data_IF_967453738878
#
_entry.id   IF_967453738878
#
_cell.length_a   1.000
_cell.length_b   1.000
_cell.length_c   1.000
_cell.angle_alpha   90.00
_cell.angle_beta   90.00
_cell.angle_gamma   90.00
#
_symmetry.space_group_name_H-M   'P 1'
#
loop_
_entity.id
_entity.type
_entity.pdbx_description
1 polymer ?
#
# COMPACT_ATOMS: atom_id res chain seq x y z
N UNK A 1 30.24 44.30 -44.52
CA UNK A 1 31.43 43.77 -43.85
C UNK A 1 31.79 43.80 -42.36
N UNK A 2 31.09 42.93 -40.95
CA UNK A 2 31.27 41.34 -41.53
C UNK A 2 30.48 40.94 -40.58
N UNK A 3 29.65 40.15 -40.72
CA UNK A 3 28.92 39.53 -40.34
C UNK A 3 29.27 38.87 -38.80
N UNK A 4 28.61 38.49 -37.76
CA UNK A 4 28.66 37.81 -36.77
C UNK A 4 27.61 36.97 -36.73
N UNK A 5 27.99 35.89 -36.85
CA UNK A 5 26.98 34.39 -36.60
C UNK A 5 26.75 33.99 -35.23
N UNK A 6 25.26 33.97 -35.24
CA UNK A 6 24.42 33.65 -33.73
C UNK A 6 24.62 31.96 -33.73
N UNK A 7 24.97 31.14 -33.50
CA UNK A 7 25.23 29.64 -33.61
C UNK A 7 24.08 29.56 -31.98
N UNK A 8 23.02 29.03 -32.55
CA UNK A 8 21.72 28.87 -32.08
C UNK A 8 21.76 27.05 -31.63
N UNK A 9 22.38 27.03 -31.23
CA UNK A 9 22.35 25.65 -29.86
C UNK A 9 21.19 25.32 -29.74
N UNK A 10 21.11 24.44 -31.03
CA UNK A 10 19.58 23.52 -31.02
C UNK A 10 19.29 22.50 -29.94
N UNK A 11 18.99 22.25 -28.91
CA UNK A 11 18.96 20.84 -28.26
C UNK A 11 18.15 20.18 -28.10
N UNK A 12 18.64 19.29 -28.90
CA UNK A 12 17.92 17.91 -29.55
C UNK A 12 17.66 17.44 -28.17
N UNK A 13 16.15 16.97 -27.78
CA UNK A 13 15.92 16.49 -26.85
C UNK A 13 15.84 14.84 -27.37
N UNK A 14 16.62 13.73 -26.74
CA UNK A 14 16.58 12.26 -27.24
C UNK A 14 15.18 11.55 -26.82
N UNK A 15 14.74 11.33 -27.36
CA UNK A 15 13.62 10.66 -27.14
C UNK A 15 13.89 9.49 -26.43
N UNK A 16 13.25 9.09 -24.85
CA UNK A 16 13.77 7.90 -23.90
C UNK A 16 12.66 7.09 -24.71
N UNK A 17 14.04 5.97 -24.98
CA UNK A 17 13.03 4.49 -25.44
C UNK A 17 11.99 4.39 -24.41
N UNK A 18 10.88 4.10 -24.54
CA UNK A 18 9.90 3.63 -23.72
C UNK A 18 10.53 2.21 -23.61
N UNK A 19 10.65 1.38 -22.88
CA UNK A 19 10.66 -0.13 -22.74
C UNK A 19 9.05 -0.60 -22.51
N UNK A 20 8.46 -0.88 -23.24
CA UNK A 20 7.31 -1.53 -23.13
C UNK A 20 6.83 -2.24 -22.10
N UNK A 21 6.95 -1.69 -20.73
CA UNK A 21 6.63 -2.61 -19.95
C UNK A 21 5.10 -3.14 -19.52
N UNK A 22 4.99 -4.05 -18.96
CA UNK A 22 3.57 -5.21 -19.27
C UNK A 22 2.71 -4.43 -18.78
N UNK A 23 3.06 -2.78 -18.12
CA UNK A 23 2.00 -1.75 -18.08
C UNK A 23 1.11 -1.05 -18.85
N UNK A 24 2.00 -0.93 -20.19
CA UNK A 24 1.37 -0.08 -21.11
C UNK A 24 0.33 -1.06 -22.41
N UNK A 25 -0.12 -2.57 -21.70
CA UNK A 25 -0.61 -3.36 -22.35
C UNK A 25 -1.96 -3.66 -21.53
N UNK A 26 -2.02 -3.35 -20.22
CA UNK A 26 -2.78 -3.86 -19.33
C UNK A 26 -4.44 -2.93 -19.38
N UNK A 27 -5.38 -3.46 -19.40
CA UNK A 27 -6.36 -2.39 -19.20
C UNK A 27 -6.24 -1.52 -18.07
N UNK A 28 -6.63 -0.37 -17.72
CA UNK A 28 -6.98 0.56 -16.42
C UNK A 28 -8.22 -0.40 -15.24
N UNK A 29 -9.08 -0.92 -15.97
CA UNK A 29 -10.36 -1.46 -15.38
C UNK A 29 -10.42 -2.91 -15.71
N UNK A 30 -10.53 -3.76 -15.27
CA UNK A 30 -11.37 -5.45 -15.22
C UNK A 30 -12.39 -5.24 -14.35
N UNK A 31 -13.39 -6.22 -14.54
CA UNK A 31 -14.10 -6.77 -13.93
C UNK A 31 -14.18 -8.29 -13.18
N UNK A 32 -13.53 -8.39 -12.09
CA UNK A 32 -13.81 -10.01 -11.78
C UNK A 32 -14.95 -10.12 -11.44
N UNK A 33 -15.50 -11.44 -11.88
CA UNK A 33 -16.71 -11.77 -11.27
C UNK A 33 -16.86 -11.91 -9.80
N UNK A 34 -18.26 -12.21 -9.02
CA UNK A 34 -18.49 -12.36 -7.88
C UNK A 34 -17.59 -14.62 -7.66
N UNK A 35 -18.06 -15.00 -8.82
CA UNK A 35 -18.03 -16.47 -8.77
C UNK A 35 -16.04 -16.48 -8.93
N UNK A 36 -15.58 -15.96 -9.92
CA UNK A 36 -14.60 -16.27 -10.31
C UNK A 36 -13.88 -15.94 -8.67
N UNK A 37 -14.13 -14.69 -8.09
CA UNK A 37 -13.05 -14.22 -6.48
C UNK A 37 -13.72 -15.00 -5.76
N UNK A 38 -14.50 -15.66 -5.62
CA UNK A 38 -14.63 -16.75 -4.37
C UNK A 38 -14.50 -18.34 -4.84
N UNK A 39 -14.19 -18.95 -5.71
CA UNK A 39 -13.91 -20.00 -6.79
C UNK A 39 -13.42 -20.68 -4.93
N UNK A 40 -12.19 -20.66 -4.84
CA UNK A 40 -11.38 -21.37 -4.20
C UNK A 40 -11.76 -20.80 -2.36
N UNK A 41 -13.31 -20.73 -2.14
CA UNK A 41 -13.51 -19.94 -0.86
C UNK A 41 -14.03 -21.81 -0.63
N UNK A 42 -14.16 -21.65 0.72
CA UNK A 42 -15.10 -22.87 1.58
C UNK A 42 -15.38 -22.23 2.52
N UNK A 43 -17.04 -21.92 2.47
CA UNK A 43 -17.83 -21.42 3.85
C UNK A 43 -17.34 -22.87 4.76
N UNK A 44 -17.61 -22.13 6.03
CA UNK A 44 -18.12 -23.21 7.13
C UNK A 44 -19.08 -23.75 7.56
N UNK A 45 -20.40 -22.90 7.06
CA UNK A 45 -21.55 -23.20 6.94
C UNK A 45 -22.43 -22.48 7.88
N UNK A 46 -22.17 -21.73 8.95
CA UNK A 46 -22.84 -20.48 9.51
C UNK A 46 -23.45 -19.20 8.59
N UNK A 47 -22.52 -19.16 7.76
CA UNK A 47 -22.80 -17.97 6.93
C UNK A 47 -24.05 -17.55 6.21
N UNK A 48 -24.54 -19.01 5.72
CA UNK A 48 -25.69 -18.99 5.05
C UNK A 48 -27.01 -18.66 5.49
N UNK A 49 -26.57 -19.58 6.80
CA UNK A 49 -27.58 -19.20 8.20
C UNK A 49 -27.79 -17.22 8.62
N UNK A 50 -26.64 -16.89 8.69
CA UNK A 50 -25.74 -15.43 9.36
C UNK A 50 -26.63 -14.39 8.26
N UNK A 51 -26.59 -14.34 7.03
CA UNK A 51 -26.50 -13.70 5.64
C UNK A 51 -28.10 -13.96 5.53
N UNK A 52 -28.46 -15.16 5.36
CA UNK A 52 -30.31 -14.68 5.41
C UNK A 52 -31.47 -14.40 6.90
N UNK A 53 -30.60 -14.24 7.99
CA UNK A 53 -31.39 -13.91 9.11
C UNK A 53 -30.88 -13.14 9.56
N UNK A 54 -29.53 -12.79 9.46
CA UNK A 54 -28.97 -12.04 10.09
C UNK A 54 -28.73 -11.93 11.59
N UNK A 55 -28.92 -13.21 11.78
CA UNK A 55 -28.54 -13.80 13.34
C UNK A 55 -27.40 -14.88 13.29
N UNK A 56 -26.84 -15.18 14.33
CA UNK A 56 -25.66 -15.95 13.97
C UNK A 56 -26.00 -16.86 15.38
N UNK A 57 -26.21 -18.39 15.11
CA UNK A 57 -26.59 -19.15 15.93
C UNK A 57 -25.46 -19.80 17.02
N UNK A 58 -25.17 -19.28 18.13
CA UNK A 58 -23.97 -19.68 19.04
C UNK A 58 -24.51 -21.29 19.57
N UNK A 59 -25.60 -21.91 19.70
CA UNK A 59 -25.65 -23.14 20.41
C UNK A 59 -25.37 -23.96 19.22
N UNK A 60 -26.01 -23.25 17.61
CA UNK A 60 -26.00 -24.50 16.70
C UNK A 60 -24.41 -24.98 16.47
N UNK A 61 -23.72 -23.38 15.90
CA UNK A 61 -22.20 -23.25 15.40
C UNK A 61 -20.96 -23.04 16.53
N UNK A 62 -21.48 -23.39 17.81
CA UNK A 62 -20.68 -23.11 18.60
C UNK A 62 -20.04 -21.19 19.04
N UNK A 63 -18.98 -20.72 19.84
CA UNK A 63 -19.05 -19.12 19.75
C UNK A 63 -17.70 -19.25 18.52
N UNK A 64 -17.93 -18.05 17.67
CA UNK A 64 -16.69 -17.93 16.42
C UNK A 64 -15.04 -17.77 17.53
N UNK A 65 -13.85 -18.31 17.12
CA UNK A 65 -12.70 -17.87 17.37
C UNK A 65 -12.31 -16.60 17.03
N UNK A 66 -11.35 -16.38 17.86
CA UNK A 66 -10.80 -14.71 17.88
C UNK A 66 -10.02 -14.85 17.04
N UNK A 67 -9.53 -13.99 15.76
CA UNK A 67 -9.19 -13.84 14.13
C UNK A 67 -8.10 -13.58 15.14
N UNK A 68 -7.43 -14.32 14.56
CA UNK A 68 -5.61 -13.87 14.40
C UNK A 68 -5.35 -13.11 13.15
N UNK A 69 -4.30 -11.99 13.53
CA UNK A 69 -4.53 -11.03 13.08
C UNK A 69 -3.08 -10.32 12.42
N UNK A 70 -2.34 -10.04 11.63
CA UNK A 70 -0.92 -9.78 11.50
C UNK A 70 -0.88 -8.12 11.23
N UNK A 71 -0.01 -7.39 12.44
CA UNK A 71 0.30 -6.00 12.23
C UNK A 71 1.18 -6.09 11.21
N UNK A 72 1.19 -5.69 9.95
CA UNK A 72 2.22 -4.55 9.22
C UNK A 72 2.87 -3.40 9.19
N UNK A 73 3.54 -3.06 9.31
CA UNK A 73 4.34 -1.83 9.29
C UNK A 73 5.12 -1.50 7.88
N UNK A 74 5.18 0.02 7.53
CA UNK A 74 6.27 0.15 6.44
C UNK A 74 7.29 1.01 7.45
N UNK A 75 8.29 0.82 7.94
CA UNK A 75 9.24 1.71 8.36
C UNK A 75 10.78 1.54 7.51
N UNK A 76 11.55 2.71 7.89
CA UNK A 76 12.71 2.70 7.35
C UNK A 76 13.51 3.81 7.91
N UNK A 77 14.92 3.34 8.33
CA UNK A 77 16.00 4.03 8.79
C UNK A 77 17.04 4.99 7.90
N UNK A 78 15.65 6.53 7.79
CA UNK A 78 16.53 7.44 6.32
C UNK A 78 18.24 8.12 7.42
N UNK A 79 18.46 7.76 9.22
CA UNK A 79 19.31 8.40 9.22
C UNK A 79 20.78 7.25 8.81
N UNK A 80 20.52 5.76 8.03
CA UNK A 80 21.60 5.02 7.76
C UNK A 80 22.27 5.46 6.32
N UNK A 81 23.74 5.53 6.34
CA UNK A 81 24.42 6.04 5.22
C UNK A 81 23.85 5.20 3.79
N UNK A 82 24.14 4.11 3.65
CA UNK A 82 23.29 2.92 2.93
C UNK A 82 22.68 3.49 2.18
N UNK A 83 21.56 3.65 3.09
CA UNK A 83 20.25 4.49 2.91
C UNK A 83 20.14 5.35 1.83
N UNK A 84 20.73 6.29 2.33
CA UNK A 84 20.86 7.33 1.87
C UNK A 84 21.63 8.06 0.72
N UNK A 85 22.97 7.24 0.32
CA UNK A 85 23.10 7.10 -0.82
C UNK A 85 22.68 6.31 -1.86
N UNK A 86 21.96 4.78 -1.72
CA UNK A 86 21.01 4.29 -2.57
C UNK A 86 19.74 5.60 -3.31
N UNK A 87 19.04 6.21 -1.77
CA UNK A 87 18.77 6.82 -2.52
C UNK A 87 18.38 7.78 -2.93
N UNK A 88 19.67 8.84 -2.73
CA UNK A 88 20.35 9.78 -3.74
C UNK A 88 20.66 9.36 -4.91
N UNK A 89 21.32 8.04 -5.68
CA UNK A 89 21.76 7.51 -6.88
C UNK A 89 19.90 7.24 -7.76
N UNK A 90 19.23 7.33 -7.20
CA UNK A 90 17.05 7.33 -7.39
C UNK A 90 16.69 8.35 -8.09
N UNK A 91 17.25 9.26 -6.91
CA UNK A 91 16.55 10.77 -6.10
C UNK A 91 17.38 11.29 -7.96
N UNK A 92 18.13 11.64 -8.30
CA UNK A 92 19.05 12.36 -8.66
C UNK A 92 18.50 11.76 -10.48
N UNK A 93 18.12 10.74 -10.56
CA UNK A 93 17.59 10.32 -11.86
C UNK A 93 16.04 10.63 -12.09
N UNK A 94 15.38 11.30 -11.03
CA UNK A 94 13.65 11.02 -11.16
C UNK A 94 13.47 11.76 -11.64
N UNK A 95 12.04 11.82 -12.89
CA UNK A 95 11.43 12.82 -13.48
C UNK A 95 11.18 14.17 -12.50
N UNK A 96 11.01 14.02 -11.21
CA UNK A 96 10.59 15.06 -10.11
C UNK A 96 11.72 16.53 -9.60
N UNK A 97 12.90 16.28 -10.26
CA UNK A 97 14.17 16.97 -10.28
C UNK A 97 14.28 18.25 -10.91
N UNK A 98 13.48 19.46 -10.34
CA UNK A 98 13.67 20.66 -10.70
C UNK A 98 15.41 20.95 -11.26
N UNK A 99 15.35 21.86 -12.73
CA UNK A 99 16.97 22.19 -12.91
C UNK A 99 17.48 23.05 -11.62
N UNK A 100 16.60 23.44 -10.64
CA UNK A 100 17.21 24.06 -9.19
C UNK A 100 17.66 23.30 -7.96
N UNK A 101 17.31 21.73 -8.16
CA UNK A 101 17.32 21.02 -7.28
C UNK A 101 16.67 21.26 -6.09
N UNK A 102 15.89 22.27 -6.06
CA UNK A 102 14.65 22.35 -4.77
C UNK A 102 14.13 21.07 -4.31
N UNK A 103 13.42 20.12 -5.74
CA UNK A 103 12.99 18.81 -5.25
C UNK A 103 13.94 17.98 -4.14
N UNK A 104 15.33 17.89 -4.77
CA UNK A 104 16.15 16.85 -3.78
C UNK A 104 16.03 17.59 -2.55
N UNK A 105 16.81 18.85 -2.66
CA UNK A 105 16.48 19.65 -1.16
C UNK A 105 15.90 19.75 -0.16
N UNK A 106 14.78 19.33 -0.32
CA UNK A 106 13.48 19.61 0.35
C UNK A 106 12.95 18.01 0.66
N UNK A 107 12.99 17.59 -0.41
CA UNK A 107 12.21 16.22 -0.24
C UNK A 107 12.60 15.38 1.10
N UNK A 108 13.94 15.05 0.66
CA UNK A 108 14.71 13.80 1.64
C UNK A 108 14.56 14.66 3.08
N UNK A 109 14.32 15.38 4.03
CA UNK A 109 14.51 15.94 4.84
C UNK A 109 13.61 15.46 6.14
N UNK A 110 12.48 15.45 5.45
CA UNK A 110 11.15 14.98 6.31
C UNK A 110 10.63 13.83 5.99
N UNK A 111 10.59 12.89 5.36
CA UNK A 111 10.05 11.70 4.76
C UNK A 111 10.53 10.40 5.13
N UNK A 112 11.45 11.06 5.68
CA UNK A 112 12.36 9.37 6.22
C UNK A 112 12.78 9.40 7.19
N UNK A 113 12.50 10.17 8.16
CA UNK A 113 13.43 10.73 9.55
C UNK A 113 12.81 9.67 10.20
N UNK A 114 12.99 8.99 11.28
CA UNK A 114 13.37 7.99 12.29
C UNK A 114 13.31 8.42 13.75
N UNK A 115 12.08 8.56 13.97
CA UNK A 115 12.10 9.12 15.72
C UNK A 115 12.19 7.86 16.70
N UNK A 116 12.45 6.93 16.79
CA UNK A 116 12.58 5.71 17.51
C UNK A 116 10.52 5.19 17.77
N UNK A 117 10.11 6.00 17.49
CA UNK A 117 8.35 5.74 17.31
C UNK A 117 8.11 4.14 17.21
N UNK A 118 8.59 3.49 16.02
CA UNK A 118 8.19 2.44 15.83
C UNK A 118 8.57 1.25 17.08
N UNK A 119 9.77 1.65 17.70
CA UNK A 119 9.76 0.80 19.12
C UNK A 119 8.58 0.86 20.53
N UNK A 120 8.55 2.22 20.16
CA UNK A 120 6.87 2.20 21.04
C UNK A 120 5.73 1.89 20.93
N UNK A 121 5.81 2.44 19.33
CA UNK A 121 4.18 1.47 18.47
C UNK A 121 4.45 -0.48 18.69
N UNK A 122 5.27 -0.98 18.52
CA UNK A 122 5.35 -2.38 19.10
C UNK A 122 5.30 -2.85 20.01
N UNK A 123 5.38 -1.86 21.42
CA UNK A 123 5.53 -2.20 22.43
C UNK A 123 3.99 -1.84 23.09
N UNK A 124 3.01 -0.98 22.27
CA UNK A 124 2.00 -1.12 22.78
C UNK A 124 0.81 -2.11 21.84
N UNK A 125 1.56 -2.68 20.82
CA UNK A 125 0.85 -4.20 20.65
C UNK A 125 1.06 -4.90 21.52
N UNK A 126 2.16 -5.51 22.30
CA UNK A 126 2.37 -6.24 23.40
C UNK A 126 1.61 -6.12 24.21
N UNK A 127 1.41 -4.79 24.45
CA UNK A 127 0.59 -4.57 25.79
C UNK A 127 -0.65 -4.58 25.84
N UNK A 128 -1.49 -4.27 24.52
CA UNK A 128 -2.80 -3.70 24.26
C UNK A 128 -3.13 -5.14 23.65
N UNK A 129 -2.52 -5.42 22.41
CA UNK A 129 -3.12 -6.59 21.09
C UNK A 129 -2.47 -7.88 21.53
N UNK A 130 -1.54 -7.96 22.25
CA UNK A 130 -1.04 -9.88 22.41
C UNK A 130 -1.90 -10.98 22.10
N UNK A 131 -2.99 -10.94 22.70
CA UNK A 131 -3.80 -12.13 22.51
C UNK A 131 -4.46 -12.46 21.19
N UNK A 132 -4.35 -11.78 20.27
CA UNK A 132 -4.82 -12.08 18.67
C UNK A 132 -3.67 -11.95 17.83
N UNK A 133 -2.84 -11.33 18.45
CA UNK A 133 -1.38 -11.00 16.68
C UNK A 133 -1.16 -12.64 16.78
N UNK A 134 -0.85 -12.60 15.42
CA UNK A 134 -0.44 -13.69 14.49
C UNK A 134 0.69 -13.30 14.43
N UNK A 135 1.47 -12.54 13.67
CA UNK A 135 2.95 -11.82 13.78
C UNK A 135 3.02 -10.25 13.45
N UNK A 136 4.34 -9.79 13.83
CA UNK A 136 4.39 -7.98 13.57
C UNK A 136 5.14 -8.19 12.36
N UNK A 137 4.96 -7.59 11.21
CA UNK A 137 5.49 -7.43 10.04
C UNK A 137 6.39 -6.40 9.53
N UNK A 138 7.66 -6.02 9.57
CA UNK A 138 8.34 -5.12 9.01
C UNK A 138 8.76 -4.56 7.79
N UNK A 139 7.82 -3.77 7.34
CA UNK A 139 8.66 -4.17 5.48
C UNK A 139 8.97 -2.86 5.46
N UNK A 140 10.92 -3.37 5.02
CA UNK A 140 12.02 -2.67 4.67
C UNK A 140 12.15 -2.69 3.47
N UNK A 141 13.34 -1.13 3.12
CA UNK A 141 14.24 -1.42 2.01
C UNK A 141 15.49 -2.54 2.37
N UNK A 142 16.04 -2.63 1.50
CA UNK A 142 17.12 -3.25 1.59
C UNK A 142 18.37 -2.36 1.28
N UNK A 143 19.50 -2.80 1.92
CA UNK A 143 20.43 -1.51 1.91
C UNK A 143 21.87 -2.55 2.00
N UNK A 144 23.36 -2.08 1.39
CA UNK A 144 23.95 -2.62 1.15
C UNK A 144 25.48 -1.82 1.09
N UNK A 145 26.62 -2.23 0.85
CA UNK A 145 28.22 -1.44 0.45
C UNK A 145 27.75 -0.66 -0.90
N UNK A 146 27.11 0.43 -0.65
CA UNK A 146 27.07 0.82 -2.10
C UNK A 146 26.54 1.01 -2.43
N UNK A 147 26.38 1.56 -4.11
CA UNK A 147 24.77 1.49 -4.50
C UNK A 147 23.95 -0.22 -4.56
N UNK A 148 22.56 0.43 -5.10
CA UNK A 148 21.68 -1.01 -4.62
C UNK A 148 21.96 -1.92 -6.21
N UNK A 149 21.88 -3.14 -5.76
CA UNK A 149 22.19 -4.23 -6.55
C UNK A 149 21.04 -5.19 -6.48
N UNK A 150 20.68 -4.97 -7.81
CA UNK A 150 19.00 -5.61 -8.60
C UNK A 150 19.32 -7.01 -7.82
N UNK A 151 20.55 -7.88 -8.52
CA UNK A 151 20.66 -9.34 -8.07
C UNK A 151 19.92 -9.53 -6.63
N UNK A 152 20.65 -8.89 -5.76
CA UNK A 152 20.37 -9.11 -4.35
C UNK A 152 21.41 -9.36 -3.69
N UNK A 153 22.16 -10.01 -4.27
CA UNK A 153 23.53 -10.63 -3.59
C UNK A 153 24.15 -9.83 -2.14
N UNK A 154 24.35 -8.86 -2.62
CA UNK A 154 24.66 -7.85 -1.55
C UNK A 154 23.71 -7.04 -0.71
N UNK A 155 22.73 -7.09 -0.67
CA UNK A 155 21.38 -6.54 -0.11
C UNK A 155 21.26 -7.34 1.02
N UNK A 156 20.58 -6.31 2.03
CA UNK A 156 20.34 -7.02 3.21
C UNK A 156 18.74 -6.47 3.98
N UNK A 157 17.96 -6.91 3.97
CA UNK A 157 16.85 -5.89 5.24
C UNK A 157 17.64 -4.66 6.04
N UNK A 158 17.27 -3.30 5.95
CA UNK A 158 17.25 -2.89 7.01
C UNK A 158 16.26 -3.41 8.67
N UNK A 159 17.15 -2.95 9.37
CA UNK A 159 16.53 -3.80 10.81
C UNK A 159 16.73 -2.20 12.09
N UNK A 160 15.62 -2.21 12.78
CA UNK A 160 15.92 -1.45 14.14
C UNK A 160 16.89 -2.14 14.89
N UNK A 161 17.84 -0.54 15.05
CA UNK A 161 18.92 -1.47 15.71
C UNK A 161 18.74 -1.52 17.18
N UNK A 162 18.12 -1.65 17.46
CA UNK A 162 17.10 -2.36 19.16
C UNK A 162 16.13 -3.35 19.40
N UNK A 163 16.33 -4.05 17.72
CA UNK A 163 15.32 -4.79 17.56
C UNK A 163 16.30 -6.63 17.34
N UNK A 164 16.45 -7.12 18.18
CA UNK A 164 17.70 -8.16 18.28
C UNK A 164 17.00 -9.17 17.30
N UNK A 165 17.89 -9.81 16.62
CA UNK A 165 18.04 -10.65 15.34
C UNK A 165 18.28 -12.32 16.29
N UNK A 166 17.23 -12.77 17.12
CA UNK A 166 17.69 -14.28 17.50
C UNK A 166 16.00 -14.78 17.12
N UNK A 167 16.24 -16.53 17.21
CA UNK A 167 14.90 -17.04 16.77
C UNK A 167 13.43 -16.44 17.47
N UNK A 168 13.85 -16.83 18.81
CA UNK A 168 12.74 -16.02 19.67
C UNK A 168 12.36 -14.59 19.24
N UNK A 169 12.84 -13.66 18.67
CA UNK A 169 12.15 -12.47 18.03
C UNK A 169 11.68 -12.74 16.70
N UNK A 170 12.33 -13.31 16.37
CA UNK A 170 11.93 -13.56 14.61
C UNK A 170 10.75 -14.68 14.46
N UNK A 171 10.79 -15.01 16.03
CA UNK A 171 9.11 -16.24 15.73
C UNK A 171 7.83 -15.53 15.45
N UNK A 172 8.26 -13.45 16.62
CA UNK A 172 7.19 -12.98 16.32
C UNK A 172 7.22 -11.49 15.39
N UNK A 173 8.31 -11.46 15.00
CA UNK A 173 8.58 -9.94 14.41
C UNK A 173 9.38 -10.54 12.91
N UNK A 174 8.79 -10.57 12.07
CA UNK A 174 9.13 -10.77 10.73
C UNK A 174 9.65 -9.55 10.01
N UNK A 175 10.95 -9.47 9.42
CA UNK A 175 11.60 -8.51 8.82
C UNK A 175 11.58 -8.67 7.24
N UNK A 176 10.79 -7.82 6.55
CA UNK A 176 10.58 -8.56 4.95
C UNK A 176 11.33 -7.69 4.15
N UNK A 177 12.05 -7.67 3.44
CA UNK A 177 12.36 -7.07 2.39
C UNK A 177 11.13 -6.42 0.63
N UNK A 178 11.40 -5.60 0.28
CA UNK A 178 10.83 -5.09 -0.60
C UNK A 178 10.74 -6.34 -1.44
N UNK A 179 11.96 -7.07 -1.98
CA UNK A 179 12.47 -8.05 -2.51
C UNK A 179 11.65 -9.36 -2.57
N UNK A 180 11.42 -9.50 -1.26
CA UNK A 180 11.13 -10.72 -0.60
C UNK A 180 9.23 -10.40 -0.52
N UNK A 181 8.10 -9.67 -0.20
CA UNK A 181 7.10 -9.66 -1.04
C UNK A 181 6.17 -9.24 -2.15
N UNK A 182 7.05 -8.31 -2.77
CA UNK A 182 7.20 -7.34 -3.98
C UNK A 182 6.85 -8.85 -5.16
N UNK A 183 5.51 -9.03 -6.31
CA UNK A 183 4.84 -9.56 -7.04
C UNK A 183 6.03 -9.47 -8.02
N UNK A 184 6.53 -10.76 -8.84
CA UNK A 184 7.98 -11.30 -9.18
C UNK A 184 7.74 -10.05 -10.16
N UNK A 185 6.77 -9.57 -11.56
CA UNK A 185 6.70 -8.90 -12.14
C UNK A 185 7.05 -7.73 -11.84
N UNK A 186 6.75 -6.72 -10.25
CA UNK A 186 6.76 -5.69 -10.16
C UNK A 186 8.10 -5.54 -9.77
N UNK A 187 8.94 -6.91 -9.36
CA UNK A 187 10.31 -6.70 -8.85
C UNK A 187 11.22 -5.87 -9.77
N UNK A 188 11.32 -5.70 -10.73
CA UNK A 188 11.93 -5.16 -12.05
C UNK A 188 12.29 -3.43 -10.94
N UNK A 189 10.75 -3.04 -10.35
CA UNK A 189 10.71 -1.75 -10.17
C UNK A 189 11.25 -1.10 -9.25
N UNK A 190 11.96 -1.81 -7.98
CA UNK A 190 12.50 -2.09 -7.07
C UNK A 190 14.08 -1.04 -7.30
N UNK A 191 15.15 -0.52 -6.16
CA UNK A 191 13.92 -0.22 -4.81
C UNK A 191 12.87 0.82 -4.99
N UNK A 192 11.87 0.69 -3.95
CA UNK A 192 10.78 2.11 -4.42
C UNK A 192 11.02 2.93 -2.90
N UNK A 193 10.92 4.42 -2.90
CA UNK A 193 10.85 4.73 -1.50
C UNK A 193 9.22 5.61 -0.95
N UNK A 194 8.42 5.49 -1.94
CA UNK A 194 7.38 5.31 -2.01
C UNK A 194 6.25 4.72 -0.77
N UNK A 195 5.82 5.04 0.10
CA UNK A 195 4.71 4.25 0.44
C UNK A 195 3.43 3.38 0.22
N UNK A 196 3.00 4.60 -0.78
CA UNK A 196 1.86 3.88 -1.78
C UNK A 196 2.34 2.97 -2.72
N UNK A 197 3.75 2.79 -2.96
CA UNK A 197 3.85 1.57 -4.27
C UNK A 197 4.23 0.21 -3.27
N UNK A 198 4.60 0.44 -1.98
CA UNK A 198 4.57 -0.57 -0.91
C UNK A 198 3.27 -1.01 -0.56
N UNK A 199 2.39 -0.21 -0.07
CA UNK A 199 1.08 -0.36 0.70
C UNK A 199 0.40 -1.06 -0.85
N UNK A 200 0.82 -0.86 -1.77
CA UNK A 200 -0.13 -1.22 -3.11
C UNK A 200 0.39 -2.67 -3.26
N UNK A 201 1.13 -3.42 -2.50
CA UNK A 201 1.72 -4.92 -2.79
C UNK A 201 1.01 -5.89 -1.24
N UNK A 202 0.87 -5.19 -0.14
CA UNK A 202 0.62 -5.50 1.28
C UNK A 202 0.58 -6.79 1.70
N UNK A 203 -0.85 -7.04 0.64
CA UNK A 203 -1.43 -7.95 0.36
C UNK A 203 -0.66 -9.72 0.69
N UNK A 204 1.15 -9.39 -0.44
CA UNK A 204 1.71 -10.17 -0.90
C UNK A 204 2.10 -10.52 0.17
N UNK A 205 2.12 -10.21 1.48
CA UNK A 205 3.71 -10.49 2.72
C UNK A 205 2.88 -11.59 3.31
N UNK A 206 3.93 -12.70 3.63
CA UNK A 206 3.61 -13.98 3.61
C UNK A 206 2.89 -14.44 4.98
N UNK A 207 1.76 -15.04 5.24
CA UNK A 207 0.92 -14.97 6.24
C UNK A 207 -0.16 -16.74 6.40
N UNK A 208 -0.50 -17.11 7.43
CA UNK A 208 -1.27 -17.92 7.85
C UNK A 208 -2.77 -17.27 7.82
N UNK A 209 -2.82 -16.24 8.28
CA UNK A 209 -4.02 -15.11 8.53
C UNK A 209 -4.46 -14.63 6.81
N UNK A 210 -5.59 -14.41 6.62
CA UNK A 210 -6.56 -13.73 5.15
C UNK A 210 -5.88 -11.86 6.52
N UNK A 211 -6.22 -11.21 7.18
CA UNK A 211 -6.39 -10.17 7.90
C UNK A 211 -5.44 -9.89 8.71
N UNK A 212 -5.02 -8.38 7.75
CA UNK A 212 -3.91 -7.70 8.32
C UNK A 212 -4.64 -6.37 8.70
N UNK A 213 -3.86 -5.69 9.88
CA UNK A 213 -3.56 -4.01 10.41
C UNK A 213 -2.62 -3.51 9.86
N UNK A 214 -2.76 -2.85 8.98
CA UNK A 214 -1.37 -2.03 8.59
C UNK A 214 -1.43 -0.24 9.05
N UNK A 215 -0.10 0.03 10.05
CA UNK A 215 0.16 0.83 10.90
C UNK A 215 1.69 1.70 10.26
N UNK A 216 1.54 2.95 10.26
CA UNK A 216 2.26 3.75 10.44
C UNK A 216 3.39 3.64 11.72
N UNK A 217 4.47 3.59 11.40
CA UNK A 217 5.45 3.80 12.80
C UNK A 217 5.05 4.86 13.98
N UNK A 218 4.60 5.81 13.69
CA UNK A 218 3.52 6.78 14.45
C UNK A 218 2.44 6.71 14.53
N UNK A 219 2.00 5.55 14.85
CA UNK A 219 0.67 4.90 15.53
C UNK A 219 0.56 3.79 16.51
N UNK A 220 -0.55 4.70 17.86
CA UNK A 220 0.14 3.66 18.50
C UNK A 220 -1.43 3.07 19.42
N UNK A 221 -1.35 2.21 19.81
CA UNK A 221 -2.79 1.77 20.61
C UNK A 221 -2.26 2.29 22.65
N UNK A 222 -3.91 2.74 22.71
CA UNK A 222 -3.73 3.13 24.07
C UNK A 222 -4.54 2.39 25.18
N UNK A 223 -5.19 1.74 24.65
CA UNK A 223 -6.11 0.55 25.60
C UNK A 223 -5.79 -0.87 25.21
N UNK A 224 -6.36 -1.87 26.22
CA UNK A 224 -6.62 -3.09 25.75
C UNK A 224 -7.53 -2.98 24.63
N UNK A 225 -7.30 -4.02 23.22
CA UNK A 225 -8.24 -4.37 22.43
C UNK A 225 -8.44 -5.82 22.59
N UNK A 226 -9.39 -6.56 21.86
CA UNK A 226 -9.71 -7.26 20.98
C UNK A 226 -10.06 -7.36 19.87
N UNK A 227 -9.48 -8.69 18.79
CA UNK A 227 -9.00 -8.83 17.71
C UNK A 227 -10.31 -7.98 16.91
N UNK A 228 -11.94 -8.20 17.36
CA UNK A 228 -13.11 -7.19 16.86
C UNK A 228 -13.04 -6.03 16.89
N UNK A 229 -12.26 -5.27 17.37
CA UNK A 229 -11.86 -3.97 16.93
C UNK A 229 -11.63 -3.94 15.85
N UNK A 230 -10.47 -4.17 15.39
CA UNK A 230 -9.70 -4.53 13.97
C UNK A 230 -10.88 -5.21 12.73
N UNK A 231 -11.04 -6.64 13.18
CA UNK A 231 -12.22 -7.41 11.97
C UNK A 231 -12.78 -8.14 12.90
N UNK A 232 -14.16 -8.10 12.65
CA UNK A 232 -14.88 -9.21 12.78
C UNK A 232 -15.49 -10.06 12.10
N UNK A 233 -15.69 -11.60 12.04
CA UNK A 233 -16.25 -12.30 11.05
C UNK A 233 -17.45 -11.96 10.62
N UNK A 234 -18.22 -11.39 11.45
CA UNK A 234 -19.52 -11.40 11.17
C UNK A 234 -19.56 -9.79 10.67
N UNK A 235 -19.14 -8.77 10.97
CA UNK A 235 -19.23 -7.39 10.95
C UNK A 235 -17.90 -7.05 9.98
N UNK A 236 -17.21 -7.90 9.01
CA UNK A 236 -15.90 -7.20 8.31
C UNK A 236 -14.52 -6.18 9.19
N UNK A 237 -14.23 -5.51 8.39
CA UNK A 237 -13.08 -4.99 8.83
C UNK A 237 -13.70 -3.26 9.62
N UNK A 238 -13.52 -2.64 10.48
CA UNK A 238 -13.26 -1.78 11.04
C UNK A 238 -12.72 -0.50 10.19
N UNK A 239 -13.68 0.38 9.82
CA UNK A 239 -13.67 1.25 8.58
C UNK A 239 -13.80 2.77 9.35
N UNK A 240 -12.71 3.59 8.91
CA UNK A 240 -12.56 5.17 9.79
C UNK A 240 -12.59 5.97 8.57
N UNK A 241 -13.55 7.24 7.99
CA UNK A 241 -13.55 7.94 7.31
C UNK A 241 -13.36 9.37 7.67
N UNK A 242 -13.17 10.31 7.22
CA UNK A 242 -13.10 11.67 6.75
C UNK A 242 -14.50 12.23 6.26
N UNK A 243 -14.73 13.38 7.03
CA UNK A 243 -15.67 14.33 6.33
C UNK A 243 -15.55 14.30 4.61
N UNK A 244 -14.49 14.76 3.87
CA UNK A 244 -13.77 14.92 2.72
C UNK A 244 -14.54 13.69 1.51
N UNK A 245 -14.55 13.90 0.90
CA UNK A 245 -15.30 12.71 -0.09
C UNK A 245 -15.03 13.04 -1.43
N UNK A 246 -14.65 12.21 -2.56
CA UNK A 246 -14.77 12.29 -3.82
C UNK A 246 -15.67 11.63 -4.63
N UNK A 247 -15.55 12.49 -6.45
CA UNK A 247 -16.75 11.64 -7.03
C UNK A 247 -16.16 12.05 -8.25
N UNK A 248 -15.07 11.74 -8.73
CA UNK A 248 -14.15 12.10 -10.17
C UNK A 248 -15.11 11.57 -11.22
N UNK A 249 -15.46 11.56 -11.84
CA UNK A 249 -16.04 11.97 -13.13
C UNK A 249 -15.35 11.45 -14.27
N UNK A 250 -14.05 12.21 -14.55
CA UNK A 250 -13.73 12.72 -15.46
C UNK A 250 -12.36 13.09 -15.03
N UNK A 251 -10.69 12.58 -15.69
CA UNK A 251 -9.70 13.24 -15.24
C UNK A 251 -9.21 14.44 -16.34
N UNK A 252 -8.36 15.24 -15.48
CA UNK A 252 -8.17 16.53 -16.48
C UNK A 252 -9.49 17.81 -17.11
N UNK A 253 -10.06 17.97 -16.04
CA UNK A 253 -11.46 18.75 -16.43
C UNK A 253 -10.83 20.09 -15.56
N UNK A 254 -11.74 21.26 -16.16
CA UNK A 254 -12.25 22.78 -15.67
C UNK A 254 -11.44 22.97 -13.99
N UNK A 255 -11.47 21.45 -13.10
CA UNK A 255 -11.38 21.24 -11.45
C UNK A 255 -9.78 21.22 -11.69
N UNK A 256 -8.65 21.86 -11.03
CA UNK A 256 -7.89 21.57 -10.37
C UNK A 256 -7.69 20.40 -9.90
N UNK A 257 -6.45 19.24 -10.67
CA UNK A 257 -6.62 18.30 -9.84
C UNK A 257 -5.77 18.71 -8.26
N UNK A 258 -6.17 18.08 -7.40
CA UNK A 258 -5.53 18.65 -5.85
C UNK A 258 -4.04 18.02 -6.12
N UNK A 259 -3.43 18.80 -5.60
CA UNK A 259 -1.98 18.48 -5.31
C UNK A 259 -1.31 18.44 -4.19
N UNK A 260 -1.77 18.38 -3.14
CA UNK A 260 -1.61 18.89 -1.76
C UNK A 260 -1.59 17.32 -1.21
N UNK A 261 -0.66 16.52 -0.28
CA UNK A 261 -0.90 15.49 -0.06
C UNK A 261 -1.22 14.21 -0.22
N UNK A 262 -2.35 13.69 0.10
CA UNK A 262 -2.38 12.19 -0.17
C UNK A 262 -4.13 12.26 -1.48
N UNK A 263 -4.33 13.87 -1.48
CA UNK A 263 -6.06 14.47 -2.48
C UNK A 263 -5.46 13.52 -3.68
N UNK A 264 -4.64 14.01 -4.22
CA UNK A 264 -4.16 13.33 -5.96
C UNK A 264 -4.84 12.30 -6.43
N UNK A 265 -4.12 11.28 -5.10
CA UNK A 265 -4.16 9.90 -5.43
C UNK A 265 -5.51 9.48 -5.08
N UNK A 266 -6.45 9.99 -4.36
CA UNK A 266 -7.70 9.54 -4.17
C UNK A 266 -8.44 10.29 -5.17
N UNK A 267 -8.48 11.31 -5.63
CA UNK A 267 -9.02 12.06 -6.84
C UNK A 267 -9.03 10.61 -7.79
N UNK A 268 -7.54 10.14 -7.62
CA UNK A 268 -7.63 9.55 -9.12
C UNK A 268 -8.53 7.78 -9.02
N UNK A 269 -7.91 7.65 -7.48
CA UNK A 269 -8.78 6.65 -7.39
C UNK A 269 -9.86 6.84 -7.25
N UNK A 270 -10.82 7.21 -7.08
CA UNK A 270 -11.98 7.76 -7.09
C UNK A 270 -12.71 7.75 -8.55
N UNK A 271 -12.33 8.33 -9.76
CA UNK A 271 -12.28 7.94 -10.53
C UNK A 271 -12.03 6.45 -11.13
N UNK A 272 -11.10 5.47 -10.86
CA UNK A 272 -11.23 4.34 -11.08
C UNK A 272 -12.56 3.31 -10.48
N UNK A 273 -12.51 3.97 -9.42
CA UNK A 273 -13.79 3.25 -8.65
C UNK A 273 -15.12 3.44 -9.58
N UNK A 274 -14.83 4.89 -9.93
CA UNK A 274 -16.48 5.27 -10.75
C UNK A 274 -16.60 4.32 -12.12
N UNK A 275 -15.64 3.38 -12.73
CA UNK A 275 -15.33 3.01 -13.98
C UNK A 275 -15.80 1.84 -13.47
N UNK A 276 -15.28 1.22 -12.49
CA UNK A 276 -15.68 -0.10 -12.09
C UNK A 276 -17.32 -0.42 -10.87
N UNK A 277 -17.52 0.54 -10.49
CA UNK A 277 -18.99 0.29 -9.60
C UNK A 277 -20.28 1.72 -9.78
N UNK A 278 -19.21 2.87 -10.75
CA UNK A 278 -20.72 3.63 -10.94
C UNK A 278 -20.55 4.99 -9.95
N UNK A 279 -20.89 6.00 -10.42
CA UNK A 279 -20.71 7.62 -9.92
C UNK A 279 -21.54 7.35 -8.49
N UNK A 280 -20.23 7.56 -7.47
CA UNK A 280 -20.74 7.93 -6.40
C UNK A 280 -19.92 8.56 -5.28
N UNK A 281 -20.24 9.67 -4.06
CA UNK A 281 -19.51 10.17 -3.49
C UNK A 281 -18.88 9.27 -2.22
N UNK A 282 -17.77 9.12 -2.24
CA UNK A 282 -16.93 8.02 -1.74
C UNK A 282 -15.74 8.60 -0.81
N UNK A 283 -16.00 8.92 0.81
CA UNK A 283 -15.54 9.32 1.80
C UNK A 283 -14.11 8.97 1.52
N UNK A 284 -12.93 9.77 2.03
CA UNK A 284 -11.19 9.58 2.33
C UNK A 284 -11.64 9.02 3.38
N UNK A 285 -10.52 8.04 3.90
CA UNK A 285 -10.28 7.42 4.75
C UNK A 285 -9.49 7.96 5.39
N UNK A 286 -9.65 7.99 7.13
CA UNK A 286 -9.11 8.38 8.05
C UNK A 286 -7.96 8.07 7.83
N UNK A 287 -6.84 8.45 8.96
CA UNK A 287 -5.45 8.30 9.42
C UNK A 287 -5.64 7.90 10.92
N UNK A 288 -5.76 6.19 10.36
CA UNK A 288 -5.59 5.28 11.56
C UNK A 288 -4.88 3.90 11.00
N UNK A 289 -5.21 2.82 11.98
CA UNK A 289 -4.66 1.95 11.81
C UNK A 289 -5.64 0.77 10.68
N UNK A 290 -4.71 0.45 9.37
CA UNK A 290 -5.96 0.33 8.20
C UNK A 290 -5.71 -1.70 8.53
N UNK A 291 -7.28 -1.80 9.16
CA UNK A 291 -7.86 -3.24 8.89
C UNK A 291 -8.16 -3.85 7.24
N UNK A 292 -7.80 -4.21 6.41
CA UNK A 292 -8.21 -4.69 5.58
C UNK A 292 -7.74 -6.71 5.62
N UNK A 293 -8.80 -7.34 4.31
CA UNK A 293 -8.47 -9.04 4.34
C UNK A 293 -7.70 -8.63 2.93
N UNK A 294 -6.69 -9.57 2.76
CA UNK A 294 -5.30 -9.88 1.41
C UNK A 294 -6.17 -10.12 0.54
N UNK A 295 -7.10 -11.06 0.56
CA UNK A 295 -7.91 -11.55 -0.64
C UNK A 295 -8.53 -10.38 -1.26
N UNK A 296 -9.33 -9.85 -0.35
CA UNK A 296 -9.95 -8.29 -1.14
C UNK A 296 -9.47 -7.32 -1.63
N UNK A 297 -8.16 -7.39 -0.78
CA UNK A 297 -7.02 -6.18 -1.55
C UNK A 297 -6.61 -6.68 -2.40
N UNK A 298 -6.33 -7.49 -2.46
CA UNK A 298 -5.73 -8.37 -4.05
C UNK A 298 -6.28 -8.26 -5.38
N UNK A 299 -7.82 -8.66 -4.65
CA UNK A 299 -9.10 -8.85 -5.57
C UNK A 299 -8.80 -7.46 -6.84
N UNK A 300 -9.10 -6.29 -5.37
CA UNK A 300 -8.79 -4.78 -5.55
C UNK A 300 -7.59 -4.17 -6.80
N UNK A 301 -6.93 -4.60 -6.14
CA UNK A 301 -5.16 -4.22 -7.10
C UNK A 301 -5.34 -4.93 -8.72
N UNK A 302 -5.67 -6.22 -8.35
CA UNK A 302 -6.30 -7.03 -10.24
C UNK A 302 -7.12 -6.29 -10.65
N UNK A 303 -8.70 -5.65 -9.82
CA UNK A 303 -9.34 -5.18 -10.73
C UNK A 303 -8.95 -3.40 -11.39
N UNK A 304 -7.48 -3.30 -11.47
CA UNK A 304 -7.14 -2.15 -11.78
C UNK A 304 -5.47 -2.65 -11.96
N UNK A 305 -5.17 -3.19 -12.94
CA UNK A 305 -4.26 -4.12 -13.51
C UNK A 305 -3.30 -2.99 -14.30
N UNK A 306 -3.38 -2.22 -14.56
CA UNK A 306 -2.37 -1.35 -14.86
C UNK A 306 -2.10 0.06 -14.27
N UNK A 307 -3.19 0.80 -13.47
CA UNK A 307 -2.82 1.44 -12.33
C UNK A 307 -1.90 0.97 -11.18
N UNK A 308 -2.66 -0.56 -11.36
CA UNK A 308 -1.40 -1.08 -9.94
C UNK A 308 -0.06 -1.44 -10.78
N UNK A 309 0.22 -1.99 -11.30
CA UNK A 309 1.30 -2.10 -11.80
C UNK A 309 2.24 -1.06 -11.94
N UNK A 310 1.40 0.16 -12.34
CA UNK A 310 2.09 1.05 -12.83
C UNK A 310 2.28 1.83 -11.11
N UNK A 311 1.60 1.80 -10.36
CA UNK A 311 1.63 2.38 -9.08
C UNK A 311 2.65 2.10 -7.92
N UNK A 312 2.69 0.44 -8.43
CA UNK A 312 3.65 -0.27 -7.67
C UNK A 312 5.39 0.35 -8.09
N UNK A 313 5.27 0.93 -9.38
CA UNK A 313 7.19 1.04 -10.26
C UNK A 313 7.12 2.86 -9.76
N UNK A 314 6.53 3.36 -9.13
CA UNK A 314 6.70 4.61 -8.63
C UNK A 314 7.43 4.78 -7.80
N UNK A 315 9.05 4.83 -7.67
CA UNK A 315 10.15 4.96 -6.70
C UNK A 315 9.76 6.24 -5.60
N UNK A 316 9.37 7.32 -6.28
CA UNK A 316 8.87 8.24 -5.47
C UNK A 316 7.48 9.35 -5.31
N UNK A 317 7.32 9.64 -4.34
CA UNK A 317 5.84 10.01 -3.98
C UNK A 317 5.53 10.84 -4.78
N UNK A 318 4.29 10.96 -6.27
CA UNK A 318 4.31 12.45 -7.45
C UNK A 318 4.85 12.01 -8.60
N UNK A 319 5.31 11.22 -8.65
CA UNK A 319 6.32 10.55 -9.97
C UNK A 319 5.46 10.47 -11.18
N UNK A 320 4.47 10.60 -11.06
CA UNK A 320 2.81 9.95 -11.78
C UNK A 320 1.78 11.07 -11.09
N UNK A 321 1.16 12.01 -12.15
CA UNK A 321 -0.05 12.48 -11.49
C UNK A 321 -1.13 11.72 -10.92
N UNK A 322 -0.82 10.23 -11.33
CA UNK A 322 -2.27 9.48 -11.54
C UNK A 322 -1.68 7.79 -11.17
N UNK A 323 -1.55 8.11 -9.35
CA UNK A 323 -0.95 6.79 -8.29
C UNK A 323 -2.40 6.41 -7.89
N UNK A 324 -2.50 5.07 -7.59
CA UNK A 324 -3.48 4.44 -7.20
C UNK A 324 -3.44 4.32 -6.03
N UNK A 325 -4.52 4.54 -4.92
CA UNK A 325 -4.48 5.44 -3.35
C UNK A 325 -4.78 3.56 -2.69
N UNK A 326 -3.91 2.82 -2.37
CA UNK A 326 -4.39 1.68 -1.90
C UNK A 326 -5.50 1.03 -0.86
N UNK A 327 -5.02 2.29 0.28
CA UNK A 327 -6.01 2.23 1.35
C UNK A 327 -7.44 2.56 1.03
N UNK A 328 -7.77 3.56 0.31
CA UNK A 328 -8.75 4.03 -0.05
C UNK A 328 -9.67 2.99 -1.81
N UNK A 329 -9.11 2.54 -2.74
CA UNK A 329 -9.07 1.52 -3.17
C UNK A 329 -9.53 0.30 -2.15
N UNK A 330 -8.90 -0.14 -1.41
CA UNK A 330 -9.03 -1.22 -0.67
C UNK A 330 -10.84 -1.26 0.19
N UNK A 331 -10.80 -0.14 0.92
CA UNK A 331 -11.67 0.44 1.74
C UNK A 331 -13.18 0.58 1.27
N UNK A 332 -12.89 1.18 -0.15
CA UNK A 332 -14.80 1.42 -0.93
C UNK A 332 -14.37 -0.42 -1.89
N UNK A 333 -13.67 -0.48 -2.47
CA UNK A 333 -13.74 -2.26 -2.97
C UNK A 333 -14.34 -3.41 -2.30
N UNK A 334 -13.59 -3.19 -1.37
CA UNK A 334 -14.95 -3.57 -0.12
C UNK A 334 -16.44 -3.15 0.76
N UNK A 335 -16.63 -2.23 0.58
CA UNK A 335 -17.88 -1.96 0.38
C UNK A 335 -18.80 -1.82 -1.09
N UNK A 336 -18.10 -1.67 -1.92
CA UNK A 336 -18.68 -2.12 -3.20
C UNK A 336 -19.15 -3.41 -3.30
N UNK A 337 -17.84 -4.04 -2.79
CA UNK A 337 -18.30 -5.98 -3.42
C UNK A 337 -19.03 -6.69 -2.31
N UNK A 338 -18.97 -6.11 -1.11
CA UNK A 338 -20.73 -6.26 -0.53
C UNK A 338 -22.04 -5.89 -1.19
N UNK A 339 -21.80 -5.13 -1.38
CA UNK A 339 -23.28 -4.37 -2.16
C UNK A 339 -23.43 -5.04 -3.37
N UNK A 340 -22.72 -5.42 -4.16
CA UNK A 340 -22.61 -6.86 -4.97
C UNK A 340 -23.21 -8.07 -4.68
N UNK A 341 -22.64 -8.39 -3.82
CA UNK A 341 -23.27 -9.73 -3.08
C UNK A 341 -24.73 -9.36 -2.76
N UNK A 342 -24.92 -8.25 -2.10
CA UNK A 342 -26.58 -8.31 -1.72
C UNK A 342 -27.91 -8.21 -2.72
N UNK A 343 -26.93 -8.08 -4.35
CA UNK A 343 -28.05 -7.95 -5.47
C UNK A 343 -28.15 -9.59 -5.82
N UNK A 344 -27.12 -10.67 -4.75
CA UNK A 344 -27.07 -11.72 -5.83
C UNK A 344 -27.55 -12.84 -4.98
N UNK A 345 -28.16 -12.29 -3.48
CA UNK A 345 -28.86 -12.63 -2.19
C UNK A 345 -29.59 -13.15 -2.51
#
# INVERSE_FOLDING_TARGET
MTQGLEEDVKQESRPLKEEKTLSHVLPDVIRISFEDAVQDMKLEGWEDEWFSSGNFNVEKHGPLAEPKIDFVYNWVNGSEDSFKDIRHDFEVESPLNDREGKWISQHSINRYRDWDELRYSLRSLDVYAKGFINKIQLLVNSVGDGSYEKDGKNMHPQRPTWLKNDENTNQHVQVLSQESFFREQEKECLPTFNSLSIESQIFMTPSSTDQLVALSDDMFLGMPHAASDFYSPLFGPTMGFKTDHYNVKRLGGKDAIPSFGEKPFVYYTSYLLNHRFGERNRHVQAHFGHSVSRRVMEEAMASFPQPSAKGACERFRGESKYQIYPWYASFHYTIERFREALLWS
#
